data_IF_425748871491
#
_entry.id   IF_425748871491
#
_cell.length_a   1.000
_cell.length_b   1.000
_cell.length_c   1.000
_cell.angle_alpha   90.00
_cell.angle_beta   90.00
_cell.angle_gamma   90.00
#
_symmetry.space_group_name_H-M   'P 1'
#
loop_
_entity.id
_entity.type
_entity.pdbx_description
1 polymer ?
#
# COMPACT_ATOMS: atom_id res chain seq x y z
N UNK A 1 9.98 -45.48 16.52
CA UNK A 1 10.12 -45.45 14.89
C UNK A 1 9.55 -44.75 14.36
N UNK A 2 9.76 -43.06 15.41
CA UNK A 2 9.33 -42.25 15.07
C UNK A 2 9.75 -40.61 14.20
N UNK A 3 10.07 -40.63 13.64
CA UNK A 3 11.36 -39.71 12.85
C UNK A 3 10.39 -39.15 11.91
N UNK A 4 9.57 -40.23 11.04
CA UNK A 4 8.88 -39.34 10.19
C UNK A 4 7.15 -38.70 10.69
N UNK A 5 6.77 -38.23 11.67
CA UNK A 5 5.71 -37.58 12.04
C UNK A 5 6.48 -35.78 12.45
N UNK A 6 7.79 -35.91 12.42
CA UNK A 6 8.61 -34.41 12.50
C UNK A 6 8.54 -33.84 11.06
N UNK A 7 9.33 -34.66 10.43
CA UNK A 7 9.38 -34.94 8.93
C UNK A 7 8.48 -33.78 8.22
N UNK A 8 7.03 -34.09 8.96
CA UNK A 8 6.44 -33.84 7.69
C UNK A 8 5.61 -32.61 7.99
N UNK A 9 5.81 -31.88 9.47
CA UNK A 9 5.49 -30.67 10.01
C UNK A 9 6.28 -29.50 9.25
N UNK A 10 7.53 -29.59 8.97
CA UNK A 10 8.02 -28.48 8.06
C UNK A 10 8.19 -28.62 6.65
N UNK A 11 7.79 -29.12 5.77
CA UNK A 11 7.66 -29.63 4.50
C UNK A 11 6.68 -28.95 4.17
N UNK A 12 5.71 -27.90 4.47
CA UNK A 12 4.42 -27.03 3.62
C UNK A 12 4.25 -25.72 4.14
N UNK A 13 4.80 -25.37 4.97
CA UNK A 13 4.51 -23.88 5.54
C UNK A 13 4.94 -22.63 5.16
N UNK A 14 5.66 -22.91 3.98
CA UNK A 14 6.36 -21.69 3.28
C UNK A 14 6.41 -22.42 1.79
N UNK A 15 5.81 -22.89 1.34
CA UNK A 15 5.76 -22.78 -0.15
C UNK A 15 4.73 -22.12 -1.08
N UNK A 16 4.63 -21.30 -1.53
CA UNK A 16 3.63 -19.76 -2.22
C UNK A 16 3.61 -19.14 -1.23
N UNK A 17 3.71 -17.67 -1.55
CA UNK A 17 4.17 -16.75 -2.48
C UNK A 17 5.26 -15.51 -1.63
N UNK A 18 6.67 -15.70 -2.04
CA UNK A 18 7.43 -15.22 -2.62
C UNK A 18 7.36 -14.09 -4.10
N UNK A 19 6.25 -14.75 -4.50
CA UNK A 19 5.79 -13.68 -5.31
C UNK A 19 5.84 -12.54 -4.94
N UNK A 20 6.87 -11.54 -5.75
CA UNK A 20 7.90 -10.28 -5.02
C UNK A 20 6.25 -9.30 -4.84
N UNK A 21 5.75 -9.18 -3.64
CA UNK A 21 4.80 -7.99 -3.60
C UNK A 21 4.98 -6.67 -4.26
N UNK A 22 4.45 -6.51 -6.02
CA UNK A 22 4.52 -5.38 -6.28
C UNK A 22 4.05 -4.08 -5.61
N UNK A 23 4.23 -2.76 -5.78
CA UNK A 23 4.09 -1.93 -5.61
C UNK A 23 2.19 -1.84 -5.79
N UNK A 24 1.55 -2.24 -6.60
CA UNK A 24 0.59 -2.57 -7.09
C UNK A 24 -0.55 -3.27 -5.73
N UNK A 25 0.28 -4.61 -5.59
CA UNK A 25 -0.24 -5.56 -3.59
C UNK A 25 -0.78 -4.58 -3.08
N UNK A 26 0.80 -3.45 -2.66
CA UNK A 26 0.65 -2.99 -1.34
C UNK A 26 -0.49 -1.76 -1.01
N UNK A 27 -0.50 -1.31 -2.71
CA UNK A 27 -1.58 -0.27 -2.80
C UNK A 27 -3.37 -0.87 -2.57
N UNK A 28 -3.18 -2.00 -3.35
CA UNK A 28 -4.27 -2.49 -3.02
C UNK A 28 -4.63 -3.04 -1.47
N UNK A 29 -3.43 -3.64 -0.69
CA UNK A 29 -3.57 -3.98 0.65
C UNK A 29 -4.18 -2.43 1.73
N UNK A 30 -3.75 -1.24 1.14
CA UNK A 30 -3.41 0.09 1.78
C UNK A 30 -5.26 0.39 1.33
N UNK A 31 -5.70 0.02 0.16
CA UNK A 31 -7.22 0.50 0.09
C UNK A 31 -8.12 -0.48 0.87
N UNK A 32 -8.05 -1.65 1.14
CA UNK A 32 -8.89 -2.77 2.27
C UNK A 32 -8.27 -2.15 3.46
N UNK A 33 -7.30 -1.38 3.83
CA UNK A 33 -7.38 -1.12 5.11
C UNK A 33 -8.03 0.77 5.31
N UNK A 34 -7.71 1.44 4.19
CA UNK A 34 -8.68 2.39 4.36
C UNK A 34 -9.77 2.46 4.41
N UNK A 35 -10.83 1.16 3.42
CA UNK A 35 -12.44 0.71 3.85
C UNK A 35 -12.52 0.12 5.04
N UNK A 36 -11.02 0.00 5.84
CA UNK A 36 -11.64 -0.53 7.31
C UNK A 36 -11.47 0.37 8.59
N UNK A 37 -11.20 1.72 7.74
CA UNK A 37 -10.76 2.87 8.23
C UNK A 37 -9.80 2.89 9.65
N UNK A 38 -8.61 1.83 9.28
CA UNK A 38 -7.17 1.56 9.35
C UNK A 38 -6.25 3.11 8.42
N UNK A 39 -5.87 4.10 9.03
CA UNK A 39 -6.13 4.81 7.76
C UNK A 39 -4.41 4.87 8.22
N UNK A 40 -4.41 4.48 9.43
CA UNK A 40 -2.60 4.66 9.41
C UNK A 40 -1.68 3.77 9.12
N UNK A 41 -2.36 2.19 9.07
CA UNK A 41 -1.81 1.14 8.46
C UNK A 41 -2.07 1.13 7.15
N UNK A 42 -3.39 1.72 6.59
CA UNK A 42 -3.10 1.95 5.12
C UNK A 42 -2.15 2.77 4.64
N UNK A 43 -1.71 3.79 5.28
CA UNK A 43 -0.79 4.87 5.03
C UNK A 43 1.15 3.77 4.76
N UNK A 44 1.18 3.11 5.82
CA UNK A 44 2.46 2.29 5.64
C UNK A 44 2.36 1.73 4.48
N UNK A 45 1.26 0.65 4.26
CA UNK A 45 0.96 -0.06 2.59
C UNK A 45 1.02 0.92 1.75
N UNK A 46 0.75 2.13 1.76
CA UNK A 46 0.92 3.10 0.60
C UNK A 46 2.46 3.53 0.69
N UNK A 47 3.00 3.89 1.55
CA UNK A 47 4.77 3.86 1.71
C UNK A 47 5.28 3.06 1.14
N UNK A 48 5.24 1.83 1.54
CA UNK A 48 5.96 0.47 0.97
C UNK A 48 5.48 0.51 -0.79
N UNK A 49 4.12 0.69 -1.18
CA UNK A 49 3.77 0.83 -2.43
C UNK A 49 4.75 1.85 -3.41
N UNK A 50 4.70 2.99 -2.67
CA UNK A 50 5.90 4.24 -3.58
C UNK A 50 7.60 3.47 -3.45
N UNK A 51 8.11 3.20 -2.13
CA UNK A 51 9.36 2.85 -1.64
C UNK A 51 9.54 1.50 -3.08
N UNK A 52 8.83 0.61 -3.61
CA UNK A 52 8.74 -0.28 -4.82
C UNK A 52 8.89 0.58 -6.29
N UNK A 53 7.63 1.49 -6.12
CA UNK A 53 7.55 2.28 -7.13
C UNK A 53 7.47 3.49 -7.19
N UNK A 54 8.57 4.88 -6.79
CA UNK A 54 8.46 6.00 -6.53
C UNK A 54 7.20 6.95 -7.12
N UNK A 55 7.01 6.48 -8.84
CA UNK A 55 6.45 7.27 -9.94
C UNK A 55 5.00 6.38 -9.68
N UNK A 56 4.23 5.35 -8.49
CA UNK A 56 3.24 5.14 -8.75
C UNK A 56 2.24 6.19 -8.13
N UNK A 57 1.52 6.83 -9.52
CA UNK A 57 0.99 8.12 -8.84
C UNK A 57 0.04 7.82 -8.01
N UNK A 58 -0.87 7.03 -8.29
CA UNK A 58 -2.16 6.39 -7.47
C UNK A 58 -1.61 5.98 -5.90
N UNK A 59 -0.29 5.21 -5.51
CA UNK A 59 -0.17 5.12 -4.57
C UNK A 59 0.32 6.43 -3.42
N UNK A 60 0.96 7.65 -4.33
CA UNK A 60 0.90 8.79 -3.90
C UNK A 60 -0.55 9.52 -3.45
N UNK A 61 -1.71 9.49 -4.33
CA UNK A 61 -3.20 10.02 -4.26
C UNK A 61 -3.82 9.52 -3.31
N UNK A 62 -3.62 7.96 -3.19
CA UNK A 62 -4.28 7.26 -2.10
C UNK A 62 -3.85 7.14 -0.69
N UNK A 63 -2.17 7.83 -0.49
CA UNK A 63 -1.68 7.90 0.49
C UNK A 63 -2.26 9.61 1.14
N UNK A 64 -1.77 10.28 0.09
CA UNK A 64 -2.88 11.69 0.19
C UNK A 64 -4.86 11.81 0.97
N UNK A 65 -5.36 10.69 0.26
CA UNK A 65 -6.78 10.43 0.92
C UNK A 65 -6.88 9.94 2.40
N UNK A 66 -5.84 8.64 2.75
CA UNK A 66 -5.58 8.51 4.01
C UNK A 66 -4.99 9.62 4.73
N UNK A 67 -4.54 10.40 4.55
CA UNK A 67 -3.59 11.61 5.54
C UNK A 67 -4.70 12.82 6.00
N UNK A 68 -5.83 12.92 4.86
CA UNK A 68 -6.87 13.44 4.97
C UNK A 68 -8.06 12.96 5.98
N UNK A 69 -8.03 11.75 6.02
CA UNK A 69 -9.18 10.91 6.96
C UNK A 69 -8.42 11.41 8.62
N UNK A 70 -7.38 10.99 8.20
CA UNK A 70 -6.67 11.75 9.57
C UNK A 70 -6.28 13.00 9.91
N UNK A 71 -7.08 14.13 9.24
CA UNK A 71 -6.83 15.73 9.24
C UNK A 71 -5.53 16.33 9.42
N UNK A 72 -4.73 14.85 8.80
CA UNK A 72 -3.06 15.86 8.22
C UNK A 72 -3.13 16.19 7.05
N UNK A 73 -3.27 17.28 6.86
CA UNK A 73 -3.45 18.38 5.94
C UNK A 73 -2.26 18.65 5.55
N UNK A 74 -1.29 18.73 6.26
CA UNK A 74 0.28 19.00 5.79
C UNK A 74 0.79 18.20 4.96
N UNK A 75 0.36 17.33 5.41
CA UNK A 75 1.37 15.77 5.15
C UNK A 75 0.51 15.51 3.52
N UNK A 76 -0.84 15.86 3.40
CA UNK A 76 -1.71 15.34 2.75
C UNK A 76 -1.47 16.22 0.96
N UNK A 77 -1.16 17.50 1.51
CA UNK A 77 -0.69 18.04 0.61
C UNK A 77 0.18 18.21 -0.59
N UNK A 78 1.36 17.97 0.37
CA UNK A 78 2.58 17.41 -0.11
C UNK A 78 2.63 16.15 -1.00
N UNK A 79 1.68 15.33 -0.55
CA UNK A 79 1.65 13.93 -1.52
C UNK A 79 0.80 14.20 -2.77
N UNK A 80 -0.55 14.81 -2.46
CA UNK A 80 -1.25 15.70 -3.71
C UNK A 80 0.17 16.18 -4.44
N UNK A 81 0.76 16.83 -4.28
CA UNK A 81 1.98 17.85 -5.14
C UNK A 81 2.94 16.71 -5.48
N UNK A 82 3.15 15.26 -5.29
CA UNK A 82 3.69 14.62 -6.12
C UNK A 82 3.09 13.70 -6.64
N UNK A 83 1.82 13.56 -6.14
CA UNK A 83 0.59 12.76 -7.12
C UNK A 83 0.89 13.31 -8.80
N UNK A 84 0.45 14.68 -8.46
CA UNK A 84 0.18 16.05 -9.61
C UNK A 84 1.55 15.52 -10.43
N UNK A 85 2.59 16.07 -10.06
CA UNK A 85 3.98 15.63 -10.83
C UNK A 85 4.37 14.70 -11.80
N UNK A 86 3.84 13.36 -10.50
CA UNK A 86 3.88 12.14 -11.53
C UNK A 86 2.59 12.20 -12.78
N UNK A 87 2.06 13.49 -13.24
CA UNK A 87 0.94 13.32 -13.88
C UNK A 87 -0.88 12.96 -13.51
N UNK A 88 -0.74 12.36 -12.26
CA UNK A 88 -2.07 12.09 -11.91
C UNK A 88 -2.68 13.42 -12.04
N UNK A 89 -3.28 13.42 -13.29
CA UNK A 89 -4.46 14.27 -13.33
C UNK A 89 -5.76 13.88 -12.37
N UNK A 90 -5.83 14.44 -11.08
CA UNK A 90 -7.01 14.54 -10.45
C UNK A 90 -8.40 15.06 -11.47
N UNK A 91 -9.32 14.03 -11.92
CA UNK A 91 -10.42 14.40 -12.96
C UNK A 91 -11.35 15.37 -12.28
N UNK A 92 -10.49 15.97 -11.56
CA UNK A 92 -11.58 17.26 -10.33
C UNK A 92 -11.25 18.47 -11.50
N UNK A 93 -12.52 19.25 -12.34
CA UNK A 93 -12.21 20.36 -12.85
C UNK A 93 -12.03 21.65 -11.14
N UNK A 94 -10.83 22.25 -11.48
CA UNK A 94 -11.05 23.12 -11.03
C UNK A 94 -12.54 24.38 -11.41
N UNK A 95 -13.78 24.49 -10.37
CA UNK A 95 -14.31 25.20 -10.66
C UNK A 95 -14.57 26.06 -9.36
#
# INVERSE_FOLDING_TARGET
MNTTRIALFILLFSGLSCGQQTAEDWSHKGNAQYEQAMYEEAIQSYEEAIRLAPQYAEAWYNKRAALEALEHDNEASAALSKARELGYVDSLPLS
#
